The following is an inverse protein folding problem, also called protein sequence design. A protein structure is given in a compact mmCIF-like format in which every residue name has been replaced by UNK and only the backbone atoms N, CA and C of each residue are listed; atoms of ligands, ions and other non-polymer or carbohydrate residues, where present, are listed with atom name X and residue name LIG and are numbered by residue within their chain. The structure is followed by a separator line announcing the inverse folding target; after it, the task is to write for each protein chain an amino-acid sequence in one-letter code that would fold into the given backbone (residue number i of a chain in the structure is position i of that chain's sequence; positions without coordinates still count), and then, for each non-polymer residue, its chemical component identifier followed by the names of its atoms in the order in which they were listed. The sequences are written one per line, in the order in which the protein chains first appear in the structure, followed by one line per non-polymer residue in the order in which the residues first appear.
data_IF_530837558214
#
_entry.id   IF_530837558214
#
_cell.length_a   1.000
_cell.length_b   1.000
_cell.length_c   1.000
_cell.angle_alpha   90.00
_cell.angle_beta   90.00
_cell.angle_gamma   90.00
#
_symmetry.space_group_name_H-M   'P 1'
#
loop_
_entity.id
_entity.type
_entity.pdbx_description
1 polymer ?
#
# COMPACT_ATOMS: atom_id res chain seq x y z
N UNK A 1 11.20 13.90 -12.35
CA UNK A 1 10.86 14.02 -10.73
C UNK A 1 11.82 13.89 -9.91
N UNK A 2 12.02 14.31 -8.83
CA UNK A 2 12.86 13.59 -7.32
C UNK A 2 12.33 13.54 -6.63
N UNK A 3 11.61 11.87 -6.28
CA UNK A 3 11.03 12.21 -4.65
C UNK A 3 11.56 12.82 -3.48
N UNK A 4 11.00 13.14 -2.51
CA UNK A 4 11.59 13.71 -1.42
C UNK A 4 11.89 11.93 -0.52
N UNK A 5 12.49 12.24 0.71
CA UNK A 5 12.71 10.95 1.30
C UNK A 5 11.14 10.41 2.24
N UNK A 6 10.02 11.28 2.25
CA UNK A 6 8.88 11.05 2.77
C UNK A 6 8.26 10.40 1.81
N UNK A 7 8.58 10.58 0.67
CA UNK A 7 7.35 9.98 -0.65
C UNK A 7 8.18 8.52 -0.88
N UNK A 8 9.73 8.41 -0.71
CA UNK A 8 9.82 7.16 -0.90
C UNK A 8 10.31 5.95 0.24
N UNK A 9 9.98 6.69 1.59
CA UNK A 9 9.56 5.65 2.97
C UNK A 9 8.58 5.35 2.41
N UNK A 10 7.14 6.04 2.18
CA UNK A 10 6.22 5.83 1.45
C UNK A 10 5.90 4.70 0.76
N UNK A 11 6.79 4.68 -0.27
CA UNK A 11 6.78 4.03 -1.23
C UNK A 11 7.46 2.79 -0.93
N UNK A 12 8.17 2.57 -0.10
CA UNK A 12 8.88 1.32 0.75
C UNK A 12 8.02 0.85 1.29
N UNK A 13 6.99 1.63 2.71
CA UNK A 13 5.67 1.58 2.74
C UNK A 13 4.76 0.16 2.03
N UNK A 14 4.67 1.02 1.23
CA UNK A 14 3.70 0.04 0.14
C UNK A 14 4.08 -1.23 -0.25
N UNK A 15 5.25 -1.35 -0.50
CA UNK A 15 6.27 -2.84 -1.32
C UNK A 15 5.77 -3.76 0.15
N UNK A 16 6.30 -3.33 1.39
CA UNK A 16 5.97 -3.85 2.62
C UNK A 16 4.51 -4.15 2.89
N UNK A 17 3.56 -3.26 2.64
CA UNK A 17 2.01 -3.57 2.69
C UNK A 17 1.38 -4.40 2.21
N UNK A 18 1.89 -4.60 0.73
CA UNK A 18 2.08 -6.06 -0.62
C UNK A 18 2.53 -7.21 0.28
N UNK A 19 3.79 -7.16 0.36
CA UNK A 19 3.96 -8.52 1.59
C UNK A 19 3.23 -9.27 2.64
N UNK A 20 2.77 -8.21 3.68
CA UNK A 20 2.45 -8.46 4.63
C UNK A 20 1.12 -8.78 4.43
N UNK A 21 0.14 -8.44 3.40
CA UNK A 21 -1.04 -8.70 3.04
C UNK A 21 -0.95 -10.02 2.30
N UNK A 22 0.16 -10.18 1.53
CA UNK A 22 0.35 -11.71 0.96
C UNK A 22 0.47 -12.81 1.94
N UNK A 23 1.11 -12.37 2.93
CA UNK A 23 1.39 -13.21 4.25
C UNK A 23 0.53 -13.69 4.89
N UNK A 24 -0.50 -12.76 5.17
CA UNK A 24 -1.95 -12.81 5.73
C UNK A 24 -3.24 -13.52 5.16
N UNK A 25 -2.99 -13.39 3.51
CA UNK A 25 -3.48 -14.49 2.97
C UNK A 25 -3.11 -16.04 2.95
N UNK A 26 -2.00 -16.20 2.87
CA UNK A 26 -1.01 -17.39 2.67
C UNK A 26 -1.44 -18.38 3.79
N UNK A 27 -1.25 -17.15 5.30
CA UNK A 27 -1.19 -18.23 6.67
C UNK A 27 -3.08 -18.72 6.86
N UNK A 28 -3.61 -18.24 5.79
CA UNK A 28 -5.27 -18.33 5.49
C UNK A 28 -6.07 -17.82 6.86
N UNK A 29 -5.56 -16.49 7.55
CA UNK A 29 -6.35 -15.88 8.32
C UNK A 29 -7.49 -14.76 7.03
N UNK A 30 -7.10 -14.65 5.85
CA UNK A 30 -8.17 -14.31 4.96
C UNK A 30 -8.74 -14.84 3.39
N UNK A 31 -9.21 -15.17 3.24
CA UNK A 31 -9.99 -15.55 2.31
C UNK A 31 -10.05 -15.19 0.79
N UNK A 32 -9.28 -15.05 -0.18
CA UNK A 32 -10.04 -14.14 -1.68
C UNK A 32 -11.24 -14.25 -1.61
N UNK A 33 -11.98 -12.99 -2.09
CA UNK A 33 -13.04 -12.94 -2.95
C UNK A 33 -13.34 -12.55 -3.74
N UNK A 34 -14.06 -12.66 -5.01
CA UNK A 34 -14.16 -12.08 -6.26
C UNK A 34 -14.61 -10.76 -6.15
N UNK A 35 -15.35 -10.40 -4.75
CA UNK A 35 -16.08 -9.13 -3.93
C UNK A 35 -15.06 -8.02 -3.67
N UNK A 36 -13.81 -8.79 -3.03
CA UNK A 36 -12.87 -8.51 -2.31
C UNK A 36 -12.06 -8.77 -2.84
N UNK A 37 -11.14 -8.27 -3.72
CA UNK A 37 -9.66 -8.65 -3.92
C UNK A 37 -8.74 -8.45 -2.75
N UNK A 38 -7.47 -9.24 -2.53
CA UNK A 38 -6.35 -8.66 -2.06
C UNK A 38 -5.58 -7.24 -1.76
N UNK A 39 -5.61 -6.55 -3.37
CA UNK A 39 -4.98 -5.34 -3.62
C UNK A 39 -6.00 -4.35 -2.78
N UNK A 40 -7.34 -4.64 -2.35
CA UNK A 40 -8.05 -3.44 -1.81
C UNK A 40 -7.25 -3.52 -0.40
N UNK A 41 -6.74 -4.14 0.19
CA UNK A 41 -6.29 -4.11 1.36
C UNK A 41 -5.02 -3.59 1.46
N UNK A 42 -4.03 -3.44 0.31
CA UNK A 42 -3.26 -2.59 0.24
C UNK A 42 -3.51 -1.15 -0.42
N UNK A 43 -4.48 -0.70 -0.96
CA UNK A 43 -5.24 0.43 -1.20
C UNK A 43 -5.50 1.14 0.07
N UNK A 44 -6.09 0.16 0.92
CA UNK A 44 -6.66 1.02 2.14
C UNK A 44 -5.40 1.19 3.67
N UNK A 45 -4.73 -0.17 3.64
CA UNK A 45 -3.58 0.77 4.28
C UNK A 45 -2.47 1.70 4.28
N UNK A 46 -2.66 2.14 2.17
CA UNK A 46 -1.92 2.87 1.88
C UNK A 46 -2.94 4.36 2.38
N UNK A 47 -3.89 4.17 2.10
CA UNK A 47 -4.94 5.33 2.75
C UNK A 47 -4.92 6.06 4.20
N UNK A 48 -4.66 4.75 4.65
CA UNK A 48 -5.10 4.97 6.61
C UNK A 48 -3.62 5.38 6.68
N UNK A 49 -2.93 4.94 5.99
CA UNK A 49 -1.06 5.65 6.40
C UNK A 49 -1.19 6.85 6.33
N UNK A 50 -1.64 7.20 5.22
CA UNK A 50 -1.23 8.80 4.60
C UNK A 50 -2.06 9.79 5.77
N UNK A 51 -3.19 9.29 6.42
CA UNK A 51 -4.49 9.85 7.62
C UNK A 51 -3.43 9.99 8.50
N UNK A 52 -3.30 8.65 9.07
CA UNK A 52 -2.59 8.95 10.15
C UNK A 52 -1.22 9.68 10.37
N UNK A 53 -0.69 9.70 9.43
CA UNK A 53 0.52 10.84 9.06
C UNK A 53 0.15 12.25 9.25
N UNK A 54 -0.92 12.25 8.58
CA UNK A 54 -1.16 13.26 8.17
C UNK A 54 -1.92 14.01 9.53
N UNK A 55 -2.51 13.31 10.36
CA UNK A 55 -3.02 13.59 11.60
C UNK A 55 -1.89 13.96 12.69
N UNK A 56 -0.88 12.75 12.51
CA UNK A 56 0.10 13.03 13.60
C UNK A 56 1.42 13.95 12.98
N UNK A 57 1.54 14.36 12.41
CA UNK A 57 2.38 15.79 11.30
C UNK A 57 1.31 17.13 11.65
N UNK A 58 0.08 16.70 11.82
CA UNK A 58 -0.70 18.47 11.99
C UNK A 58 -1.09 18.89 10.25
N UNK A 59 -0.92 18.22 9.12
CA UNK A 59 -0.91 18.25 7.82
C UNK A 59 -2.06 17.88 7.72
N UNK A 60 -2.42 18.11 6.70
CA UNK A 60 -3.71 17.88 5.71
C UNK A 60 -3.81 16.60 5.20
N UNK A 61 -4.37 15.50 5.47
CA UNK A 61 -4.51 14.65 4.35
C UNK A 61 -5.05 14.86 2.71
N UNK A 62 -3.97 14.29 2.26
CA UNK A 62 -3.39 14.41 0.30
C UNK A 62 -2.03 15.74 0.16
N UNK A 63 -1.58 16.09 1.25
CA UNK A 63 -0.43 17.20 1.30
C UNK A 63 0.61 16.28 1.96
N UNK A 64 0.59 15.44 2.11
CA UNK A 64 2.04 14.67 2.83
C UNK A 64 2.80 13.40 1.43
N UNK A 65 2.43 13.60 0.75
CA UNK A 65 2.61 12.41 -0.65
C UNK A 65 1.85 13.20 -1.90
N UNK A 66 2.79 13.30 -2.78
CA UNK A 66 2.49 14.01 -4.49
C UNK A 66 1.85 13.17 -4.69
N UNK A 67 0.69 12.88 -5.88
CA UNK A 67 -0.16 11.87 -6.36
C UNK A 67 0.88 11.14 -6.93
N UNK A 68 2.36 11.08 -7.84
CA UNK A 68 3.12 10.27 -8.80
C UNK A 68 3.58 9.30 -7.68
N UNK A 69 3.97 9.84 -6.10
CA UNK A 69 4.67 8.83 -5.48
C UNK A 69 3.78 7.86 -4.72
N UNK A 70 2.14 8.20 -4.41
CA UNK A 70 0.93 7.29 -4.12
C UNK A 70 0.49 6.27 -5.25
N UNK A 71 0.91 6.96 -6.50
CA UNK A 71 0.62 5.78 -7.67
C UNK A 71 1.46 4.68 -7.81
N UNK A 72 2.70 5.06 -7.35
CA UNK A 72 4.38 4.32 -7.76
C UNK A 72 4.06 3.63 -6.08
N UNK A 73 3.39 3.49 -4.67
CA UNK A 73 3.56 2.89 -3.79
C UNK A 73 2.24 2.17 -4.17
N UNK A 74 1.24 2.09 -4.62
CA UNK A 74 0.26 1.39 -4.69
C UNK A 74 0.80 0.33 -5.52
N UNK A 75 1.09 0.63 -6.83
CA UNK A 75 1.35 -0.35 -8.15
C UNK A 75 3.06 -1.19 -7.41
N UNK A 76 4.02 -0.88 -6.64
CA UNK A 76 4.84 -1.50 -6.21
C UNK A 76 3.95 -2.44 -5.26
N UNK A 77 3.25 -2.26 -4.30
CA UNK A 77 2.71 -2.74 -3.51
C UNK A 77 1.96 -4.17 -3.51
N UNK A 78 0.79 -3.59 -5.23
CA UNK A 78 0.28 -4.84 -5.91
C UNK A 78 0.98 -5.36 -6.34
N UNK A 79 2.68 -5.27 -7.43
CA UNK A 79 3.36 -5.92 -7.80
C UNK A 79 4.04 -6.80 -6.61
N UNK A 80 4.40 -6.42 -5.52
CA UNK A 80 4.95 -7.46 -4.80
C UNK A 80 3.85 -8.15 -3.95
N UNK A 81 2.19 -7.82 -3.81
CA UNK A 81 1.59 -8.95 -3.22
C UNK A 81 1.33 -10.29 -4.16
N UNK A 82 0.99 -9.26 -6.01
CA UNK A 82 1.26 -10.21 -6.92
C UNK A 82 2.42 -11.79 -7.12
N UNK A 83 3.43 -10.41 -6.99
CA UNK A 83 4.66 -11.69 -7.49
C UNK A 83 4.65 -12.51 -5.95
N UNK A 84 4.27 -12.62 -4.88
CA UNK A 84 3.87 -13.66 -3.56
C UNK A 84 3.12 -14.55 -3.57
N UNK A 85 1.73 -14.23 -4.19
CA UNK A 85 0.56 -14.63 -3.96
C UNK A 85 0.77 -15.32 -5.90
N UNK A 86 1.56 -15.51 -6.61
CA UNK A 86 1.99 -15.95 -8.16
C UNK A 86 1.15 -15.39 -9.20
N UNK A 87 0.46 -14.37 -8.53
CA UNK A 87 -0.58 -13.82 -9.75
C UNK A 87 -1.62 -12.82 -8.45
N UNK A 88 -2.82 -12.39 -9.13
CA UNK A 88 -3.30 -10.80 -9.01
C UNK A 88 -4.72 -11.90 -8.34
N UNK A 89 -4.79 -13.02 -8.15
CA UNK A 89 -6.26 -13.58 -8.13
C UNK A 89 -7.13 -13.73 -9.49
#
# INVERSE_FOLDING_TARGET
MRFSRVELVFVAFGAALGALVALVFKAGWLVPSASFPPFILVLLGLGLTEIVAGLALGRSPGALVAMPARLLAFFLGVGVLALLMGGLG
#
